data_IF_956541741042
#
_entry.id   IF_956541741042
#
_cell.length_a   1.000
_cell.length_b   1.000
_cell.length_c   1.000
_cell.angle_alpha   90.00
_cell.angle_beta   90.00
_cell.angle_gamma   90.00
#
_symmetry.space_group_name_H-M   'P 1'
#
loop_
_entity.id
_entity.type
_entity.pdbx_description
1 polymer ?
#
# COMPACT_ATOMS: atom_id res chain seq x y z
N UNK A 1 -17.02 -6.43 20.60
CA UNK A 1 -16.26 -7.99 19.10
C UNK A 1 -15.42 -6.49 18.34
N UNK A 2 -13.89 -6.46 18.80
CA UNK A 2 -13.20 -5.56 17.61
C UNK A 2 -13.21 -5.78 16.61
N UNK A 3 -13.05 -4.84 15.89
CA UNK A 3 -12.47 -4.67 14.27
C UNK A 3 -11.13 -4.76 14.10
N UNK A 4 -11.09 -5.28 13.11
CA UNK A 4 -9.15 -4.70 12.55
C UNK A 4 -9.29 -4.29 10.83
N UNK A 5 -8.58 -3.33 10.79
CA UNK A 5 -7.65 -2.98 9.36
C UNK A 5 -6.35 -2.67 9.30
N UNK A 6 -6.23 -3.61 8.30
CA UNK A 6 -4.82 -4.34 7.48
C UNK A 6 -4.72 -3.21 6.67
N UNK A 7 -3.19 -2.39 6.89
CA UNK A 7 -3.08 -1.98 5.62
C UNK A 7 -1.49 -2.11 5.24
N UNK A 8 -1.54 -2.15 3.48
CA UNK A 8 -0.08 -2.23 3.34
C UNK A 8 0.50 -0.90 2.82
N UNK A 9 1.66 0.00 3.08
CA UNK A 9 1.54 1.42 2.40
C UNK A 9 3.22 1.58 2.25
N UNK A 10 3.44 2.36 1.10
CA UNK A 10 5.17 3.00 1.11
C UNK A 10 5.13 4.08 1.49
N UNK A 11 4.03 5.11 1.21
CA UNK A 11 4.44 6.68 1.42
C UNK A 11 3.28 7.24 2.23
N UNK A 12 2.18 6.36 3.03
CA UNK A 12 1.91 6.58 3.68
C UNK A 12 0.34 6.63 3.12
N UNK A 13 0.11 6.75 2.42
CA UNK A 13 -1.52 6.89 1.53
C UNK A 13 -2.93 6.09 2.15
N UNK A 14 -2.21 4.73 2.39
CA UNK A 14 -3.09 3.47 2.65
C UNK A 14 -3.12 3.65 4.18
N UNK A 15 -1.89 4.14 5.08
CA UNK A 15 -2.22 4.36 6.20
C UNK A 15 -3.13 5.31 6.39
N UNK A 16 -3.02 6.60 5.98
CA UNK A 16 -3.97 7.27 6.19
C UNK A 16 -5.35 7.61 6.23
N UNK A 17 -5.65 6.67 4.79
CA UNK A 17 -6.98 6.22 4.51
C UNK A 17 -7.77 4.83 5.48
N UNK A 18 -7.11 3.92 6.65
CA UNK A 18 -7.07 3.01 7.20
C UNK A 18 -7.21 3.96 8.80
N UNK A 19 -6.13 5.01 8.69
CA UNK A 19 -6.42 5.44 10.16
C UNK A 19 -7.58 6.59 9.84
N UNK A 20 -7.83 6.81 8.87
CA UNK A 20 -9.48 7.80 8.80
C UNK A 20 -10.58 6.90 8.96
N UNK A 21 -10.68 5.53 8.50
CA UNK A 21 -11.97 5.04 8.67
C UNK A 21 -11.54 3.99 10.29
N UNK A 22 -10.66 3.60 10.62
CA UNK A 22 -10.75 3.48 12.16
C UNK A 22 -11.02 4.44 12.82
N UNK A 23 -11.09 5.87 13.05
CA UNK A 23 -11.44 7.02 13.49
C UNK A 23 -13.33 7.02 13.51
N UNK A 24 -13.46 6.34 12.92
CA UNK A 24 -15.26 6.33 12.37
C UNK A 24 -15.83 5.08 12.71
N UNK A 25 -15.32 4.10 12.55
CA UNK A 25 -15.65 2.70 12.42
C UNK A 25 -15.83 2.35 13.97
N UNK A 26 -15.03 3.02 15.14
CA UNK A 26 -15.46 2.42 16.66
C UNK A 26 -13.70 1.60 17.03
N UNK A 27 -14.31 0.90 17.74
CA UNK A 27 -13.34 0.05 18.50
C UNK A 27 -12.40 -0.89 17.65
N UNK A 28 -11.59 -0.67 16.90
CA UNK A 28 -10.55 -1.34 15.72
C UNK A 28 -9.50 -0.70 15.98
N UNK A 29 -8.90 -2.06 15.64
CA UNK A 29 -7.05 -2.36 15.59
C UNK A 29 -6.95 -1.86 14.18
N UNK A 30 -5.65 -1.20 14.16
CA UNK A 30 -5.15 -0.78 13.13
C UNK A 30 -3.57 -1.45 12.77
N UNK A 31 -3.12 -2.28 12.03
CA UNK A 31 -2.65 -3.41 11.92
C UNK A 31 -1.33 -3.26 10.62
N UNK A 32 -0.03 -3.55 10.68
CA UNK A 32 0.33 -4.31 9.28
C UNK A 32 0.35 -4.94 8.34
N UNK A 33 -0.66 -5.12 7.04
CA UNK A 33 -0.79 -5.88 6.26
C UNK A 33 0.49 -7.58 6.37
N UNK A 34 1.42 -7.35 6.26
CA UNK A 34 2.40 -8.09 6.26
C UNK A 34 2.14 -8.97 7.78
N UNK A 35 1.88 -8.69 8.55
CA UNK A 35 1.86 -9.11 9.94
C UNK A 35 0.59 -9.57 10.19
N UNK A 36 -0.38 -9.72 9.41
CA UNK A 36 -1.52 -10.27 9.77
C UNK A 36 -2.44 -11.70 10.31
N UNK A 37 -0.71 -12.55 9.47
CA UNK A 37 -1.14 -13.85 10.24
C UNK A 37 -0.61 -13.87 11.71
N UNK A 38 0.02 -12.66 12.53
CA UNK A 38 -0.15 -12.96 13.99
C UNK A 38 -1.09 -12.37 14.62
N UNK A 39 -2.49 -11.97 14.18
CA UNK A 39 -3.68 -12.24 14.57
C UNK A 39 -4.75 -13.26 14.14
N UNK A 40 -5.69 -13.68 15.42
CA UNK A 40 -6.45 -14.27 14.78
C UNK A 40 -7.86 -14.09 14.31
N UNK A 41 -7.12 -13.14 13.05
CA UNK A 41 -8.37 -12.66 12.04
C UNK A 41 -10.01 -13.21 12.13
N UNK A 42 -10.43 -14.50 12.13
CA UNK A 42 -11.50 -15.48 12.12
C UNK A 42 -12.38 -14.38 13.45
N UNK A 43 -11.67 -13.79 14.66
CA UNK A 43 -12.34 -13.21 15.61
C UNK A 43 -13.15 -12.56 16.05
N UNK A 44 -12.18 -11.30 14.61
CA UNK A 44 -12.81 -9.67 14.33
C UNK A 44 -14.22 -9.67 13.68
N UNK A 45 -15.05 -8.58 14.31
CA UNK A 45 -16.52 -8.30 13.62
C UNK A 45 -16.30 -8.30 12.05
N UNK A 46 -15.69 -6.95 12.12
CA UNK A 46 -15.40 -6.40 10.57
C UNK A 46 -13.91 -6.55 10.09
N UNK A 47 -13.24 -6.67 9.26
CA UNK A 47 -12.12 -7.00 8.70
C UNK A 47 -11.56 -5.82 7.46
N UNK A 48 -10.71 -5.28 7.24
CA UNK A 48 -10.23 -4.28 6.41
C UNK A 48 -9.25 -4.55 5.81
N UNK A 49 -9.00 -4.78 4.38
CA UNK A 49 -7.87 -4.54 3.82
C UNK A 49 -7.56 -3.27 2.62
N UNK A 50 -6.62 -2.58 3.40
CA UNK A 50 -6.16 -1.13 2.50
C UNK A 50 -4.96 -1.21 1.73
N UNK A 51 -4.62 -1.45 0.56
CA UNK A 51 -3.30 -1.11 0.09
C UNK A 51 -3.10 -0.91 -1.33
N UNK A 52 -2.43 0.14 -1.50
CA UNK A 52 -1.95 0.27 -2.89
C UNK A 52 -2.18 -0.13 -4.20
N UNK A 53 -2.01 0.24 -5.34
CA UNK A 53 -1.74 -0.50 -6.84
C UNK A 53 -0.88 -0.24 -7.72
N UNK A 54 0.01 -1.44 -7.42
CA UNK A 54 1.21 -1.37 -8.33
C UNK A 54 1.35 -2.06 -9.49
N UNK A 55 0.75 -1.36 -10.76
CA UNK A 55 1.13 -1.78 -11.94
C UNK A 55 -0.38 -1.97 -11.98
N UNK A 56 -1.23 -1.94 -11.83
CA UNK A 56 -2.83 -2.01 -12.03
C UNK A 56 -2.92 -3.30 -11.13
N UNK A 57 -2.09 -3.85 -10.34
CA UNK A 57 -2.53 -5.23 -9.65
C UNK A 57 -2.24 -4.95 -7.98
N UNK A 58 -2.65 -5.63 -6.66
CA UNK A 58 -2.41 -5.86 -5.45
C UNK A 58 -0.92 -5.98 -5.23
N UNK A 59 0.07 -5.67 -4.65
CA UNK A 59 1.27 -5.68 -4.54
C UNK A 59 1.65 -7.33 -4.13
N UNK A 60 1.92 -8.10 -4.82
CA UNK A 60 2.39 -9.51 -4.22
C UNK A 60 2.33 -10.09 -3.03
N UNK A 61 2.85 -9.15 -2.30
CA UNK A 61 3.41 -9.70 -0.74
C UNK A 61 2.25 -9.26 0.06
N UNK A 62 1.16 -8.83 -0.64
CA UNK A 62 0.02 -8.17 0.51
C UNK A 62 -0.83 -9.12 -0.20
N UNK A 63 -1.18 -9.45 -1.24
CA UNK A 63 -1.69 -10.74 -1.43
C UNK A 63 -1.65 -12.03 -1.00
N UNK A 64 -0.57 -12.03 -1.18
CA UNK A 64 -0.02 -13.55 -0.26
C UNK A 64 -0.58 -13.42 1.02
N UNK A 65 -0.24 -12.17 1.64
CA UNK A 65 -0.46 -12.65 2.75
C UNK A 65 -2.14 -12.32 3.38
N UNK A 66 -2.57 -11.69 2.58
CA UNK A 66 -4.01 -11.59 2.66
C UNK A 66 -4.73 -13.09 2.25
N UNK A 67 -4.24 -14.18 1.67
CA UNK A 67 -4.65 -15.39 1.36
C UNK A 67 -4.25 -15.86 2.41
N UNK A 68 -3.42 -15.57 3.01
CA UNK A 68 -2.63 -16.87 3.95
C UNK A 68 -3.56 -16.43 5.27
N UNK A 69 -4.57 -15.69 5.49
CA UNK A 69 -5.62 -15.64 6.86
C UNK A 69 -6.10 -16.75 6.82
N UNK A 70 -6.95 -17.12 7.87
CA UNK A 70 -8.51 -17.48 8.19
C UNK A 70 -9.48 -16.35 8.50
N UNK A 71 -10.64 -16.35 7.74
CA UNK A 71 -11.98 -16.20 7.61
C UNK A 71 -13.32 -16.93 8.13
N UNK A 72 -13.96 -16.46 8.72
CA UNK A 72 -15.19 -17.23 9.19
C UNK A 72 -15.99 -16.74 7.86
N UNK A 73 -17.06 -18.26 7.65
CA UNK A 73 -18.14 -17.83 6.81
C UNK A 73 -18.78 -16.81 7.42
N UNK A 74 -19.19 -15.73 6.13
CA UNK A 74 -20.36 -14.44 6.68
C UNK A 74 -19.64 -13.86 7.11
N UNK A 75 -18.28 -13.83 7.18
CA UNK A 75 -17.27 -12.15 8.00
C UNK A 75 -17.52 -11.30 7.23
N UNK A 76 -17.45 -10.36 7.47
CA UNK A 76 -17.17 -8.86 6.75
C UNK A 76 -16.12 -8.31 6.22
N UNK A 77 -16.20 -8.22 5.19
CA UNK A 77 -14.69 -7.81 4.55
C UNK A 77 -14.40 -6.66 4.14
N UNK A 78 -14.19 -5.72 3.96
CA UNK A 78 -13.84 -4.38 3.27
C UNK A 78 -12.64 -4.77 2.57
N UNK A 79 -12.27 -3.87 1.35
CA UNK A 79 -11.10 -3.91 0.93
C UNK A 79 -10.84 -2.60 -0.35
N UNK A 80 -9.97 -1.75 -0.21
CA UNK A 80 -10.05 -0.33 -0.40
C UNK A 80 -8.85 -0.55 -1.60
N UNK A 81 -8.75 -0.14 -2.38
CA UNK A 81 -7.33 0.05 -3.69
C UNK A 81 -6.97 1.57 -3.50
N UNK A 82 -6.10 1.97 -2.70
CA UNK A 82 -5.38 3.21 -2.85
C UNK A 82 -4.69 3.64 -4.23
N UNK A 83 -5.13 4.33 -5.05
CA UNK A 83 -4.59 4.61 -6.52
C UNK A 83 -4.33 5.92 -7.03
N UNK A 84 -3.20 5.74 -7.46
CA UNK A 84 -2.56 7.41 -8.21
C UNK A 84 -3.04 7.09 -9.75
N UNK A 85 -2.97 6.28 -10.37
CA UNK A 85 -3.01 6.52 -11.96
C UNK A 85 -4.56 5.38 -12.40
N UNK A 86 -4.42 4.48 -12.13
CA UNK A 86 -5.72 3.18 -12.34
C UNK A 86 -6.09 2.76 -11.01
N UNK A 87 -7.38 2.02 -10.62
CA UNK A 87 -7.71 0.73 -9.91
C UNK A 87 -7.38 -0.29 -10.71
N UNK A 88 -7.39 -0.65 -11.64
CA UNK A 88 -6.60 -2.07 -12.17
C UNK A 88 -7.96 -3.13 -12.11
N UNK A 89 -7.12 -4.37 -11.95
CA UNK A 89 -7.30 -5.48 -11.07
C UNK A 89 -7.44 -5.76 -9.98
N UNK A 90 -7.08 -4.34 -9.31
CA UNK A 90 -6.23 -5.24 -7.62
C UNK A 90 -8.27 -5.55 -7.45
N UNK A 91 -9.25 -4.90 -6.93
CA UNK A 91 -10.05 -5.67 -6.42
C UNK A 91 -10.86 -6.29 -7.01
N UNK A 92 -10.36 -7.19 -7.89
CA UNK A 92 -10.53 -8.60 -8.57
C UNK A 92 -9.36 -9.40 -8.19
N UNK A 93 -7.95 -9.16 -8.22
CA UNK A 93 -7.22 -9.83 -7.24
C UNK A 93 -7.60 -10.27 -6.09
N UNK A 94 -8.52 -9.35 -5.02
CA UNK A 94 -9.22 -9.51 -4.00
C UNK A 94 -10.11 -10.48 -3.94
N UNK A 95 -10.93 -10.43 -4.78
CA UNK A 95 -11.90 -11.18 -5.02
C UNK A 95 -11.50 -12.64 -5.32
N UNK A 96 -10.46 -13.33 -5.74
CA UNK A 96 -10.01 -13.88 -6.27
C UNK A 96 -9.39 -14.89 -5.07
N UNK A 97 -8.36 -14.04 -4.23
CA UNK A 97 -7.54 -14.47 -3.09
C UNK A 97 -8.70 -14.81 -1.93
N UNK A 98 -10.37 -14.53 -1.84
CA UNK A 98 -11.17 -14.82 -1.09
C UNK A 98 -12.03 -15.24 -1.37
N UNK A 99 -11.98 -16.19 -2.56
CA UNK A 99 -13.08 -16.89 -3.46
C UNK A 99 -13.19 -18.28 -2.42
N UNK A 100 -12.41 -18.82 -2.01
CA UNK A 100 -13.00 -19.78 -0.68
C UNK A 100 -13.56 -19.45 0.26
N UNK A 101 -13.49 -18.36 0.94
CA UNK A 101 -13.69 -17.94 2.36
C UNK A 101 -15.18 -17.35 2.30
N UNK A 102 -16.26 -17.31 2.04
CA UNK A 102 -17.74 -17.37 1.73
C UNK A 102 -18.11 -15.79 2.95
N UNK A 103 -17.12 -14.82 2.68
CA UNK A 103 -17.17 -13.72 2.80
C UNK A 103 -18.66 -12.91 2.35
N UNK A 104 -18.91 -11.65 3.21
CA UNK A 104 -19.36 -10.62 2.71
C UNK A 104 -18.57 -9.56 2.49
N UNK A 105 -18.17 -9.54 0.82
CA UNK A 105 -17.37 -8.39 0.48
C UNK A 105 -17.57 -7.37 0.06
N UNK A 106 -17.27 -5.63 0.81
CA UNK A 106 -17.22 -4.58 0.22
C UNK A 106 -16.38 -4.02 -0.62
N UNK A 107 -16.06 -3.76 -1.90
CA UNK A 107 -15.37 -3.36 -2.32
C UNK A 107 -15.24 -1.44 -2.58
N UNK A 108 -13.95 -0.72 -2.05
CA UNK A 108 -13.81 0.45 -3.09
C UNK A 108 -12.51 0.88 -2.89
N UNK A 109 -12.78 2.21 -3.82
CA UNK A 109 -11.34 2.67 -4.54
C UNK A 109 -11.13 4.01 -4.20
N UNK A 110 -10.10 4.38 -3.59
CA UNK A 110 -9.89 6.11 -3.08
C UNK A 110 -8.76 6.60 -3.85
N UNK A 111 -8.85 7.42 -4.63
CA UNK A 111 -7.72 8.30 -5.63
C UNK A 111 -6.73 8.74 -4.63
N UNK A 112 -5.94 8.70 -4.89
CA UNK A 112 -4.25 9.23 -3.55
C UNK A 112 -3.31 9.76 -4.73
N UNK A 113 -2.49 10.68 -4.14
CA UNK A 113 -1.25 10.80 -5.32
C UNK A 113 -0.53 9.54 -5.47
N UNK A 114 0.35 10.04 -6.97
CA UNK A 114 0.78 9.37 -7.53
C UNK A 114 2.54 8.86 -6.62
N UNK A 115 3.19 7.55 -6.14
CA UNK A 115 4.28 7.63 -5.60
C UNK A 115 5.32 6.52 -6.29
N UNK A 116 5.40 6.41 -7.72
CA UNK A 116 6.16 5.81 -8.53
C UNK A 116 7.26 6.66 -8.68
N UNK A 117 8.53 6.71 -8.12
CA UNK A 117 9.34 7.80 -8.30
C UNK A 117 10.26 7.45 -9.55
N UNK A 118 10.14 5.86 -9.88
CA UNK A 118 10.72 5.75 -10.98
C UNK A 118 10.54 5.65 -12.16
N UNK A 119 9.36 6.45 -12.19
CA UNK A 119 8.34 7.00 -13.63
C UNK A 119 8.40 8.05 -13.73
N UNK A 120 7.65 8.58 -12.90
CA UNK A 120 7.42 10.14 -12.49
C UNK A 120 7.54 11.10 -10.94
N UNK A 121 7.37 12.29 -11.46
CA UNK A 121 7.76 12.65 -9.87
C UNK A 121 6.41 13.36 -9.63
N UNK A 122 6.35 13.73 -8.09
CA UNK A 122 5.73 14.14 -7.24
C UNK A 122 4.53 15.44 -8.17
N UNK A 123 3.16 15.35 -8.24
CA UNK A 123 2.49 16.44 -8.53
C UNK A 123 2.53 17.90 -7.64
N UNK A 124 2.19 18.93 -8.17
CA UNK A 124 2.38 19.77 -7.37
C UNK A 124 1.76 19.83 -6.24
N UNK A 125 2.57 20.28 -5.21
CA UNK A 125 1.43 20.09 -3.90
C UNK A 125 0.05 20.48 -3.47
N UNK A 126 -0.42 21.98 -4.31
CA UNK A 126 -1.41 22.44 -4.04
C UNK A 126 -2.31 20.93 -5.00
N UNK A 127 -1.94 20.25 -6.11
CA UNK A 127 -3.06 19.51 -6.58
C UNK A 127 -2.89 18.12 -6.00
N UNK A 128 -1.83 17.28 -5.28
CA UNK A 128 -1.78 16.84 -4.11
C UNK A 128 -3.13 17.00 -2.99
N UNK A 129 -3.15 18.34 -2.10
CA UNK A 129 -3.57 18.83 -1.32
C UNK A 129 -5.30 18.54 -1.60
N UNK A 130 -5.73 18.58 -3.00
CA UNK A 130 -7.05 19.00 -3.27
C UNK A 130 -7.41 17.17 -3.93
N UNK A 131 -6.48 16.27 -4.48
CA UNK A 131 -6.43 14.71 -4.33
C UNK A 131 -6.77 14.52 -2.57
N UNK A 132 -5.99 14.60 -2.06
CA UNK A 132 -6.05 14.19 -0.71
C UNK A 132 -7.30 14.66 -0.03
N UNK A 133 -7.67 15.99 -0.33
CA UNK A 133 -9.44 16.89 0.64
C UNK A 133 -10.35 15.58 -0.19
N UNK A 134 -9.85 15.52 -1.69
CA UNK A 134 -11.28 14.44 -2.38
C UNK A 134 -11.28 13.12 -1.51
N UNK A 135 -10.30 12.52 -1.45
CA UNK A 135 -9.78 11.12 -0.68
C UNK A 135 -10.48 11.30 0.87
N UNK A 136 -10.45 12.21 1.52
CA UNK A 136 -10.59 12.39 2.95
C UNK A 136 -12.86 12.43 3.32
N UNK A 137 -13.05 13.23 1.69
CA UNK A 137 -14.85 12.94 1.23
C UNK A 137 -14.89 11.62 1.16
N UNK A 138 -14.26 11.11 0.63
CA UNK A 138 -14.29 9.50 0.31
C UNK A 138 -14.29 8.21 1.66
N UNK A 139 -13.45 9.11 2.10
CA UNK A 139 -13.17 7.77 3.77
C UNK A 139 -14.25 8.51 4.76
N UNK A 140 -14.78 9.59 4.47
CA UNK A 140 -15.85 9.56 5.27
C UNK A 140 -17.14 9.20 5.13
N UNK A 141 -17.89 8.69 3.86
CA UNK A 141 -18.73 8.43 2.85
C UNK A 141 -18.50 6.83 3.70
N UNK A 142 -17.06 6.26 2.83
CA UNK A 142 -17.31 5.07 2.87
C UNK A 142 -17.14 4.50 4.23
N UNK A 143 -16.63 4.74 5.08
CA UNK A 143 -16.74 4.50 6.77
C UNK A 143 -17.85 4.45 6.97
N UNK A 144 -19.30 5.01 6.78
CA UNK A 144 -20.78 5.21 7.23
C UNK A 144 -21.09 3.77 6.18
N UNK A 145 -20.51 3.52 5.48
CA UNK A 145 -21.50 2.23 4.19
C UNK A 145 -20.78 1.32 4.87
N UNK A 146 -19.40 1.12 5.26
CA UNK A 146 -18.59 0.36 6.03
C UNK A 146 -19.64 -0.35 7.02
N UNK A 147 -20.05 0.50 7.99
CA UNK A 147 -21.36 -0.13 9.27
C UNK A 147 -22.83 -0.58 8.57
N UNK A 148 -23.13 -0.55 7.68
CA UNK A 148 -23.57 -1.44 6.60
C UNK A 148 -23.65 -2.88 5.98
N UNK A 149 -24.04 -4.12 6.72
CA UNK A 149 -23.83 -5.02 6.91
C UNK A 149 -24.30 -5.85 5.69
N UNK A 150 -23.59 -5.20 4.04
CA UNK A 150 -23.81 -5.88 2.98
C UNK A 150 -22.75 -6.31 1.95
N UNK A 151 -22.93 -6.95 0.88
CA UNK A 151 -21.99 -6.96 -0.18
C UNK A 151 -22.33 -5.69 -1.12
N UNK A 152 -21.19 -5.45 -2.11
CA UNK A 152 -21.30 -4.30 -2.69
C UNK A 152 -21.49 -4.79 -3.92
N UNK A 153 -21.43 -3.93 -5.25
CA UNK A 153 -21.30 -4.76 -6.46
C UNK A 153 -19.52 -4.88 -6.59
N UNK A 154 -19.11 -5.84 -7.84
CA UNK A 154 -18.29 -5.87 -8.29
C UNK A 154 -17.36 -4.40 -9.04
N UNK A 155 -16.47 -3.69 -8.77
CA UNK A 155 -15.58 -2.54 -9.48
C UNK A 155 -14.98 -3.42 -10.14
N UNK A 156 -15.42 -3.75 -11.70
CA UNK A 156 -14.59 -3.93 -12.70
C UNK A 156 -13.21 -3.02 -12.91
N UNK A 157 -12.27 -3.92 -13.70
CA UNK A 157 -10.93 -3.04 -14.08
C UNK A 157 -11.89 -1.77 -15.16
N UNK A 158 -10.95 -0.68 -15.16
CA UNK A 158 -10.86 0.36 -16.37
C UNK A 158 -10.59 0.15 -17.63
N UNK A 159 -10.70 0.60 -18.56
CA UNK A 159 -10.22 0.38 -20.25
C UNK A 159 -9.14 0.70 -19.68
N UNK A 160 -8.19 1.57 -19.50
CA UNK A 160 -6.96 1.57 -19.42
C UNK A 160 -5.99 0.59 -19.21
N UNK A 161 -6.50 -0.38 -17.61
CA UNK A 161 -5.94 -1.63 -17.07
C UNK A 161 -6.02 -2.78 -18.33
N UNK A 162 -7.09 -2.94 -19.05
CA UNK A 162 -7.13 -3.93 -19.74
C UNK A 162 -6.50 -3.76 -20.76
N UNK A 163 -5.90 -2.45 -21.35
CA UNK A 163 -4.43 -1.93 -22.31
C UNK A 163 -3.46 -2.35 -21.72
N UNK A 164 -3.42 -2.49 -21.07
CA UNK A 164 -2.11 -2.39 -20.34
C UNK A 164 -1.60 -4.07 -19.24
N UNK A 165 -2.37 -4.92 -19.49
CA UNK A 165 -2.73 -6.08 -18.49
C UNK A 165 -1.60 -7.12 -18.99
N UNK A 166 -1.11 -6.72 -20.08
CA UNK A 166 0.08 -7.93 -20.51
C UNK A 166 1.63 -7.61 -19.85
N UNK A 167 1.56 -6.38 -19.92
CA UNK A 167 2.76 -5.17 -19.07
C UNK A 167 2.95 -5.29 -17.99
N UNK A 168 1.48 -5.89 -17.57
CA UNK A 168 1.37 -5.44 -15.69
C UNK A 168 2.15 -6.27 -15.24
N UNK A 169 2.36 -7.82 -15.76
CA UNK A 169 2.43 -8.95 -15.50
C UNK A 169 4.16 -9.21 -15.44
N UNK A 170 4.39 -8.56 -16.64
CA UNK A 170 5.95 -8.74 -16.73
C UNK A 170 6.73 -7.59 -16.25
N UNK A 171 6.00 -6.28 -15.89
CA UNK A 171 6.73 -5.72 -14.96
C UNK A 171 6.78 -5.85 -13.36
N UNK A 172 5.93 -6.68 -12.62
CA UNK A 172 6.00 -7.15 -11.62
C UNK A 172 6.90 -8.11 -11.31
N UNK A 173 7.05 -9.07 -12.57
CA UNK A 173 8.21 -10.20 -12.19
C UNK A 173 9.54 -9.44 -12.15
N UNK A 174 10.13 -8.09 -12.67
CA UNK A 174 11.12 -7.63 -12.62
C UNK A 174 11.70 -6.94 -11.34
N UNK A 175 10.67 -6.65 -10.16
CA UNK A 175 10.38 -6.31 -9.55
C UNK A 175 11.63 -6.31 -8.58
N UNK A 176 11.96 -7.45 -8.07
CA UNK A 176 13.37 -7.82 -7.82
C UNK A 176 14.66 -6.78 -8.26
N UNK A 177 14.48 -7.36 -9.66
CA UNK A 177 15.87 -6.86 -10.42
C UNK A 177 15.98 -5.57 -10.21
N UNK A 178 15.04 -4.87 -11.06
CA UNK A 178 15.05 -3.62 -10.38
C UNK A 178 15.38 -3.37 -8.57
N UNK A 179 14.91 -3.87 -7.97
CA UNK A 179 15.04 -3.37 -6.70
C UNK A 179 16.46 -3.64 -6.33
N UNK A 180 17.16 -4.54 -7.15
CA UNK A 180 18.54 -4.80 -6.81
C UNK A 180 19.86 -3.39 -7.08
N UNK A 181 19.55 -2.91 -7.97
CA UNK A 181 19.71 -1.53 -8.62
C UNK A 181 19.56 -0.37 -7.76
N UNK A 182 18.90 -0.33 -6.78
CA UNK A 182 18.90 1.05 -5.62
C UNK A 182 20.32 0.97 -5.05
N UNK A 183 20.72 2.29 -4.75
CA UNK A 183 22.27 2.18 -4.57
C UNK A 183 22.10 3.81 -2.79
N UNK A 184 23.23 3.98 -2.10
CA UNK A 184 22.68 5.23 -1.64
C UNK A 184 24.04 6.10 -2.05
N UNK A 185 23.83 7.45 -1.98
CA UNK A 185 24.93 8.29 -2.17
C UNK A 185 25.80 8.47 -1.77
N UNK A 186 26.77 9.76 -1.73
CA UNK A 186 27.22 9.69 -0.54
C UNK A 186 26.94 11.02 0.61
N UNK A 187 25.23 11.60 0.06
CA UNK A 187 25.08 12.01 1.19
C UNK A 187 24.27 11.00 2.56
N UNK A 188 24.38 9.64 2.40
CA UNK A 188 24.13 8.85 3.17
C UNK A 188 24.50 9.16 4.47
N UNK A 189 24.12 9.32 5.68
CA UNK A 189 24.17 9.50 7.25
C UNK A 189 24.29 8.34 7.79
N UNK A 190 24.17 6.87 7.08
CA UNK A 190 23.89 5.48 7.69
C UNK A 190 22.51 5.21 8.86
N UNK A 191 21.41 6.74 8.80
CA UNK A 191 20.78 6.42 9.76
C UNK A 191 19.86 5.02 9.49
N UNK A 192 20.21 4.23 8.65
CA UNK A 192 19.41 3.33 8.23
C UNK A 192 17.76 3.05 8.72
N UNK A 193 17.20 4.55 7.90
CA UNK A 193 15.79 4.19 8.41
C UNK A 193 15.15 3.53 7.33
N UNK A 194 15.77 3.48 5.87
CA UNK A 194 15.29 2.50 4.93
C UNK A 194 15.88 1.08 5.13
N UNK A 195 16.04 0.61 5.67
CA UNK A 195 15.91 -0.85 6.30
C UNK A 195 14.91 -0.78 7.21
N UNK A 196 14.40 -0.33 8.06
CA UNK A 196 13.81 -0.13 8.92
C UNK A 196 12.41 -0.32 8.20
N UNK A 197 12.22 0.73 7.44
CA UNK A 197 11.12 0.35 6.42
C UNK A 197 10.89 -0.34 5.70
N UNK A 198 11.61 -1.30 5.26
CA UNK A 198 12.00 -2.46 4.15
C UNK A 198 10.47 -3.15 4.62
N UNK A 199 9.20 -3.34 3.92
CA UNK A 199 8.31 -4.40 4.38
C UNK A 199 9.08 -5.83 3.81
N UNK A 200 9.92 -6.23 2.99
CA UNK A 200 10.48 -7.47 2.76
C UNK A 200 11.86 -7.35 3.06
N UNK A 201 12.24 -6.69 3.60
CA UNK A 201 13.80 -6.89 4.65
C UNK A 201 14.53 -7.09 3.47
N UNK A 202 14.97 -6.45 2.13
CA UNK A 202 15.52 -6.50 1.05
C UNK A 202 16.75 -5.73 1.35
N UNK A 203 16.84 -4.70 2.11
CA UNK A 203 18.10 -3.67 2.07
C UNK A 203 18.71 -4.75 3.61
N UNK A 204 19.79 -4.85 3.25
CA UNK A 204 21.28 -5.27 4.26
C UNK A 204 22.31 -4.07 4.38
N UNK A 205 22.78 -5.14 5.45
CA UNK A 205 24.17 -3.76 6.27
C UNK A 205 25.60 -4.95 5.84
N UNK A 206 26.05 -4.73 5.17
CA UNK A 206 28.01 -5.32 4.98
C UNK A 206 28.77 -4.23 5.00
N UNK A 207 29.58 -4.66 5.77
CA UNK A 207 30.60 -3.65 5.96
C UNK A 207 30.49 -2.15 6.17
N UNK A 208 29.47 -1.73 6.70
CA UNK A 208 28.71 -0.22 6.94
C UNK A 208 27.77 -0.08 5.75
N UNK A 209 28.05 -0.67 4.97
CA UNK A 209 27.55 -0.05 3.67
C UNK A 209 26.07 -0.82 3.37
N UNK A 210 25.03 0.05 2.87
CA UNK A 210 23.59 -0.55 2.32
C UNK A 210 23.58 -1.30 0.99
N UNK A 211 23.05 -2.58 1.34
CA UNK A 211 23.41 -3.33 0.18
C UNK A 211 21.54 -3.69 -0.25
N UNK A 212 20.76 -3.84 -1.30
CA UNK A 212 19.98 -4.06 -1.94
C UNK A 212 19.43 -5.73 -2.78
N UNK A 213 18.80 -6.27 -2.13
CA UNK A 213 18.90 -7.45 -2.63
C UNK A 213 17.47 -8.12 -3.78
N UNK A 214 17.13 -9.08 -3.74
CA UNK A 214 16.21 -8.86 -5.04
C UNK A 214 14.67 -9.41 -4.78
N UNK A 215 14.80 -9.13 -3.67
CA UNK A 215 13.18 -9.26 -3.00
C UNK A 215 12.24 -8.13 -2.89
N UNK A 216 12.75 -6.76 -3.54
CA UNK A 216 11.86 -5.97 -3.63
C UNK A 216 10.37 -5.67 -4.31
N UNK A 217 9.31 -5.35 -3.48
CA UNK A 217 8.17 -4.86 -3.74
C UNK A 217 7.77 -3.63 -4.47
N UNK A 218 9.24 -2.91 -4.98
CA UNK A 218 8.49 -1.43 -5.36
C UNK A 218 8.12 -0.74 -4.60
N UNK A 219 7.79 -0.93 -3.40
CA UNK A 219 7.11 0.56 -2.46
C UNK A 219 7.44 1.86 -2.28
N UNK A 220 8.64 1.83 -2.68
CA UNK A 220 9.10 3.16 -2.86
C UNK A 220 9.28 3.65 -1.70
N UNK A 221 8.80 2.98 -0.49
CA UNK A 221 9.50 3.40 0.99
C UNK A 221 10.76 3.95 1.41
N UNK A 222 11.70 2.68 0.49
CA UNK A 222 12.90 3.54 1.09
C UNK A 222 13.90 5.02 0.77
N UNK A 223 13.22 5.22 -0.60
CA UNK A 223 13.46 6.08 -1.38
C UNK A 223 12.86 7.90 -1.63
N UNK A 224 11.72 7.60 -0.97
CA UNK A 224 10.53 8.32 -0.64
C UNK A 224 10.64 8.83 0.63
N UNK A 225 11.29 8.24 1.71
CA UNK A 225 11.04 8.66 3.07
C UNK A 225 13.24 8.66 4.00
N UNK A 226 13.84 9.11 2.63
CA UNK A 226 15.41 9.02 3.57
C UNK A 226 15.63 10.40 3.20
N UNK A 227 15.54 10.98 4.56
CA UNK A 227 15.50 12.55 5.27
C UNK A 227 16.83 12.77 4.60
N UNK A 228 17.98 12.73 4.29
CA UNK A 228 19.10 12.85 3.40
C UNK A 228 18.50 12.70 1.73
N UNK A 229 17.42 12.28 1.39
CA UNK A 229 17.70 11.95 -0.34
C UNK A 229 18.22 11.40 -0.83
N UNK A 230 19.44 10.33 0.16
CA UNK A 230 20.64 10.15 0.00
C UNK A 230 20.26 8.25 -1.17
N UNK A 231 19.23 7.61 -0.41
CA UNK A 231 18.59 6.63 -1.25
C UNK A 231 18.20 6.73 -3.12
N UNK A 232 18.64 6.17 -3.98
CA UNK A 232 18.55 6.96 -5.43
C UNK A 232 18.52 5.51 -6.56
N UNK A 233 18.49 5.81 -7.67
CA UNK A 233 17.87 4.43 -8.50
C UNK A 233 18.49 5.17 -10.03
N UNK A 234 19.22 4.22 -10.56
CA UNK A 234 19.89 4.35 -12.06
C UNK A 234 18.27 5.46 -12.89
N UNK A 235 17.34 4.73 -12.83
CA UNK A 235 15.63 5.07 -13.52
C UNK A 235 15.05 6.54 -12.76
N UNK A 236 15.88 6.89 -11.62
CA UNK A 236 15.03 7.78 -11.37
C UNK A 236 15.83 9.40 -12.04
N UNK A 237 15.32 10.06 -12.96
CA UNK A 237 15.42 11.20 -12.88
C UNK A 237 15.73 12.33 -11.90
N UNK A 238 16.92 13.39 -12.35
CA UNK A 238 17.20 14.52 -11.50
C UNK A 238 15.77 15.66 -10.88
N UNK A 239 15.27 15.62 -11.53
CA UNK A 239 13.89 16.77 -11.35
C UNK A 239 12.98 16.17 -10.51
N UNK A 240 13.11 14.80 -10.48
CA UNK A 240 12.29 14.59 -10.20
C UNK A 240 11.49 14.52 -8.67
N UNK A 241 10.41 15.31 -8.22
CA UNK A 241 9.88 15.00 -6.70
C UNK A 241 9.65 14.55 -5.62
N UNK A 242 10.51 13.97 -4.50
CA UNK A 242 9.68 12.92 -3.75
C UNK A 242 8.34 13.54 -3.15
N UNK A 243 7.50 12.27 -2.77
CA UNK A 243 6.32 12.33 -2.27
C UNK A 243 6.22 11.51 -1.17
N UNK A 244 5.53 11.62 -0.37
CA UNK A 244 5.05 11.46 1.19
C UNK A 244 3.78 11.86 2.00
N UNK A 245 2.86 11.02 1.88
CA UNK A 245 1.74 11.63 2.69
C UNK A 245 2.00 12.79 3.54
N UNK A 246 1.44 13.93 3.43
CA UNK A 246 2.04 14.91 4.42
C UNK A 246 1.05 14.87 6.37
N UNK A 247 0.39 13.56 6.12
CA UNK A 247 -0.43 14.02 6.86
C UNK A 247 0.06 12.53 8.01
N UNK A 248 1.15 11.81 7.70
CA UNK A 248 1.76 11.11 8.42
C UNK A 248 3.22 11.04 8.18
N UNK A 249 3.57 10.54 9.82
CA UNK A 249 4.78 10.34 9.95
C UNK A 249 5.88 9.02 9.63
N UNK A 250 6.82 8.69 9.61
CA UNK A 250 7.38 8.05 10.10
C UNK A 250 8.36 7.63 11.63
N UNK A 251 8.57 7.07 12.33
CA UNK A 251 8.93 6.75 13.39
C UNK A 251 10.22 6.15 13.29
N UNK A 252 10.94 6.47 14.74
CA UNK A 252 12.86 5.87 14.68
C UNK A 252 12.43 4.25 14.68
N UNK A 253 11.30 3.20 14.76
CA UNK A 253 10.95 1.98 14.50
C UNK A 253 10.85 1.85 12.75
N UNK A 254 10.37 2.95 12.22
CA UNK A 254 10.01 2.40 10.72
C UNK A 254 8.60 2.23 10.53
N UNK A 255 7.64 2.76 11.65
CA UNK A 255 6.48 1.99 11.92
C UNK A 255 6.04 4.02 10.92
N UNK A 256 4.52 3.87 10.03
CA UNK A 256 3.82 5.00 10.73
C UNK A 256 3.09 5.15 11.58
N UNK A 257 3.45 6.66 11.78
CA UNK A 257 2.18 7.13 13.10
C UNK A 257 1.29 8.61 12.46
#
# INVERSE_FOLDING_TARGET
MSNVIFYFSGTGDSYSIAKGIQKKIGDTILAPLLKAKDYKVAEYNIVGFIFPVYYVHVPQIALSAINDISLRKGQQVFAIAAYGGSWGYALQDIREALSGKEVILQEYKIRTPGNYILEYGALPKTYQEYILKKAEKQINKISGFILEVKKTGYIKPNLIARIFHSRSNKQRSLFGEIGSKFYAKEQCVHCYQCVKLCPTKNITISNGNLIWGNKCAQCMACIQWCPQNAVSHPLMKKDRRHYTNPNVVVNQSGEFE
#
